data_IF_938233747139
#
_entry.id   IF_938233747139
#
_cell.length_a   1.000
_cell.length_b   1.000
_cell.length_c   1.000
_cell.angle_alpha   90.00
_cell.angle_beta   90.00
_cell.angle_gamma   90.00
#
_symmetry.space_group_name_H-M   'P 1'
#
loop_
_entity.id
_entity.type
_entity.pdbx_description
1 polymer ?
#
# COMPACT_ATOMS: atom_id res chain seq x y z
N UNK A 1 -21.34 -9.29 -1.26
CA UNK A 1 -20.04 -8.70 -2.01
C UNK A 1 -19.23 -9.21 -0.66
N UNK A 2 -18.02 -9.43 -0.70
CA UNK A 2 -17.14 -9.43 0.40
C UNK A 2 -16.44 -8.70 -0.47
N UNK A 3 -15.53 -7.31 0.56
CA UNK A 3 -14.22 -6.71 -0.23
C UNK A 3 -12.71 -6.73 0.50
N UNK A 4 -12.01 -7.19 -0.08
CA UNK A 4 -10.84 -7.30 0.73
C UNK A 4 -9.53 -6.56 0.09
N UNK A 5 -8.44 -6.18 0.90
CA UNK A 5 -6.97 -5.91 1.02
C UNK A 5 -6.34 -7.28 0.32
N UNK A 6 -4.77 -6.86 0.13
CA UNK A 6 -3.85 -8.06 -0.33
C UNK A 6 -4.19 -8.54 -1.56
N UNK A 7 -3.29 -9.04 -2.40
CA UNK A 7 -2.74 -9.66 -3.42
C UNK A 7 -3.86 -11.24 -3.04
N UNK A 8 -4.41 -11.68 -3.80
CA UNK A 8 -5.36 -12.70 -4.26
C UNK A 8 -4.16 -14.13 -4.38
N UNK A 9 -3.96 -14.40 -2.62
CA UNK A 9 -3.02 -15.83 -2.34
C UNK A 9 -3.63 -17.15 -2.53
N UNK A 10 -5.18 -16.78 -3.26
CA UNK A 10 -5.77 -17.96 -2.80
C UNK A 10 -6.26 -18.26 -1.59
N UNK A 11 -7.09 -19.76 -1.48
CA UNK A 11 -7.13 -20.36 -0.07
C UNK A 11 -7.23 -21.56 0.06
N UNK A 12 -7.03 -22.11 1.21
CA UNK A 12 -6.28 -23.67 1.50
C UNK A 12 -7.35 -24.26 2.07
N UNK A 13 -6.87 -26.11 2.11
CA UNK A 13 -8.25 -27.06 2.56
C UNK A 13 -8.65 -26.58 3.47
N UNK A 14 -8.18 -25.91 4.30
CA UNK A 14 -8.64 -25.70 5.49
C UNK A 14 -8.98 -23.70 6.65
N UNK A 15 -9.46 -23.78 7.22
CA UNK A 15 -9.91 -22.47 7.66
C UNK A 15 -8.78 -22.00 8.79
N UNK A 16 -8.58 -22.97 9.89
CA UNK A 16 -7.00 -23.42 10.41
C UNK A 16 -5.44 -23.01 9.18
N UNK A 17 -5.58 -23.45 8.65
CA UNK A 17 -4.29 -23.56 7.91
C UNK A 17 -4.97 -22.00 6.99
N UNK A 18 -5.64 -21.78 6.32
CA UNK A 18 -6.04 -20.39 5.78
C UNK A 18 -5.55 -19.06 6.68
N UNK A 19 -5.94 -18.95 7.70
CA UNK A 19 -5.70 -17.76 8.66
C UNK A 19 -4.17 -17.96 9.05
N UNK A 20 -3.57 -18.80 9.14
CA UNK A 20 -2.12 -19.26 9.52
C UNK A 20 -1.91 -18.63 8.87
N UNK A 21 -1.62 -19.02 7.54
CA UNK A 21 -0.42 -19.11 6.46
C UNK A 21 -1.25 -17.71 5.41
N UNK A 22 -2.33 -17.00 5.32
CA UNK A 22 -2.71 -16.59 4.15
C UNK A 22 -3.63 -14.98 5.41
N UNK A 23 -3.45 -15.07 6.94
CA UNK A 23 -4.10 -13.83 7.83
C UNK A 23 -5.33 -14.18 7.55
N UNK A 24 -6.12 -12.32 7.84
CA UNK A 24 -7.52 -12.38 8.08
C UNK A 24 -8.02 -12.16 6.06
N UNK A 25 -7.00 -11.56 5.33
CA UNK A 25 -7.50 -11.78 4.14
C UNK A 25 -8.13 -13.04 3.72
N UNK A 26 -6.96 -13.98 3.48
CA UNK A 26 -7.34 -15.37 3.01
C UNK A 26 -8.71 -15.75 3.85
N UNK A 27 -8.69 -15.41 5.06
CA UNK A 27 -9.87 -16.03 5.85
C UNK A 27 -11.14 -15.63 5.63
N UNK A 28 -11.09 -14.15 5.28
CA UNK A 28 -12.42 -13.85 5.26
C UNK A 28 -13.06 -14.36 3.52
N UNK A 29 -11.90 -14.88 3.03
CA UNK A 29 -12.39 -15.11 1.41
C UNK A 29 -12.39 -16.79 1.26
N UNK A 30 -12.17 -17.47 2.51
CA UNK A 30 -12.38 -18.93 2.72
C UNK A 30 -13.98 -18.49 3.05
N UNK A 31 -14.28 -17.90 3.81
CA UNK A 31 -15.35 -17.84 4.37
C UNK A 31 -16.95 -17.30 3.60
N UNK A 32 -16.37 -16.16 2.41
CA UNK A 32 -17.22 -16.34 1.50
C UNK A 32 -17.30 -17.36 0.49
N UNK A 33 -15.79 -18.22 0.56
CA UNK A 33 -16.45 -19.37 -0.88
C UNK A 33 -17.79 -20.12 -0.08
N UNK A 34 -16.99 -20.47 1.78
CA UNK A 34 -18.74 -21.36 2.55
C UNK A 34 -19.74 -21.04 2.20
N UNK A 35 -20.34 -19.61 2.21
CA UNK A 35 -21.34 -19.05 2.34
C UNK A 35 -22.07 -18.91 0.82
N UNK A 36 -21.24 -18.99 -0.60
CA UNK A 36 -21.01 -18.69 -1.57
C UNK A 36 -21.58 -16.82 -2.07
N UNK A 37 -20.43 -16.46 -1.02
CA UNK A 37 -20.36 -15.09 -1.62
C UNK A 37 -19.52 -14.87 -2.37
N UNK A 38 -19.81 -13.82 -3.34
CA UNK A 38 -18.52 -13.46 -4.31
C UNK A 38 -17.72 -12.16 -3.05
N UNK A 39 -15.99 -12.76 -3.66
CA UNK A 39 -14.75 -11.95 -3.20
C UNK A 39 -14.16 -11.48 -4.39
N UNK A 40 -14.45 -10.00 -3.84
CA UNK A 40 -13.28 -9.16 -4.96
C UNK A 40 -12.19 -8.10 -4.51
N UNK A 41 -11.45 -7.53 -4.91
CA UNK A 41 -10.02 -7.22 -4.48
C UNK A 41 -10.57 -5.72 -4.12
N UNK A 42 -9.90 -4.93 -3.17
CA UNK A 42 -10.19 -3.68 -2.79
C UNK A 42 -9.02 -2.58 -3.58
N UNK A 43 -7.70 -2.99 -3.57
CA UNK A 43 -6.34 -2.48 -3.96
C UNK A 43 -6.25 -3.10 -5.57
N UNK A 44 -5.87 -1.90 -5.95
CA UNK A 44 -5.24 -2.04 -8.02
C UNK A 44 -4.03 -1.10 -7.81
N UNK A 45 -2.54 -1.85 -7.93
CA UNK A 45 -1.47 -1.25 -7.61
C UNK A 45 -1.17 -0.23 -8.71
N UNK A 46 -1.71 -1.10 -9.86
CA UNK A 46 -1.47 -0.19 -11.18
C UNK A 46 -2.32 1.06 -11.10
N UNK A 47 -3.78 1.07 -10.54
CA UNK A 47 -4.37 2.14 -10.77
C UNK A 47 -3.50 3.41 -9.67
N UNK A 48 -3.15 2.69 -8.75
CA UNK A 48 -2.23 3.35 -7.99
C UNK A 48 -1.19 3.97 -8.23
N UNK A 49 -0.50 3.27 -9.01
CA UNK A 49 0.67 3.71 -9.61
C UNK A 49 0.40 4.88 -10.74
N UNK A 50 -0.25 4.93 -11.56
CA UNK A 50 -0.93 5.15 -12.81
C UNK A 50 -1.48 6.83 -12.39
N UNK A 51 -1.98 6.66 -10.99
CA UNK A 51 -2.62 7.84 -10.19
C UNK A 51 -1.56 8.89 -9.55
N UNK A 52 -0.95 8.19 -9.07
CA UNK A 52 0.76 9.11 -8.67
C UNK A 52 1.68 9.45 -10.14
N UNK A 53 1.78 8.94 -11.19
CA UNK A 53 2.52 8.63 -12.45
C UNK A 53 2.13 10.37 -13.01
N UNK A 54 0.95 10.29 -12.67
CA UNK A 54 -0.12 11.54 -13.22
C UNK A 54 0.24 13.01 -12.41
N UNK A 55 0.85 12.80 -11.08
CA UNK A 55 0.69 13.75 -10.29
C UNK A 55 2.12 13.90 -9.62
N UNK A 56 3.11 13.29 -9.54
CA UNK A 56 4.58 13.26 -9.42
C UNK A 56 5.27 12.83 -10.09
N UNK A 57 6.52 13.89 -9.82
CA UNK A 57 8.17 13.44 -10.80
C UNK A 57 8.12 12.26 -11.12
N UNK A 58 8.76 11.91 -12.40
CA UNK A 58 9.63 10.81 -12.15
C UNK A 58 10.26 9.85 -11.32
N UNK A 59 11.40 11.38 -10.98
CA UNK A 59 12.30 11.01 -9.83
C UNK A 59 12.13 10.60 -8.15
N UNK A 60 10.87 11.58 -7.88
CA UNK A 60 10.20 11.57 -6.55
C UNK A 60 9.45 9.76 -6.78
N UNK A 61 8.80 9.62 -7.72
CA UNK A 61 8.25 8.93 -7.75
C UNK A 61 8.31 7.26 -7.82
N UNK A 62 9.71 7.27 -8.71
CA UNK A 62 10.77 6.27 -8.50
C UNK A 62 11.79 5.77 -6.98
N UNK A 63 11.88 7.24 -6.48
CA UNK A 63 12.37 6.91 -5.11
C UNK A 63 11.55 6.10 -4.08
N UNK A 64 10.40 6.95 -4.20
CA UNK A 64 9.60 6.74 -3.05
C UNK A 64 8.97 5.33 -3.37
N UNK A 65 8.84 4.36 -4.27
CA UNK A 65 8.62 3.03 -4.54
C UNK A 65 9.65 2.70 -4.51
N UNK A 66 11.16 2.77 -4.62
CA UNK A 66 12.15 2.09 -4.35
C UNK A 66 12.00 1.64 -2.97
N UNK A 67 12.16 3.63 -2.01
CA UNK A 67 12.22 2.90 -0.34
C UNK A 67 11.00 2.48 -0.16
N UNK A 68 9.58 2.32 -0.44
CA UNK A 68 8.73 1.48 0.09
C UNK A 68 8.82 0.01 -0.07
N UNK A 69 9.69 -0.37 -1.05
CA UNK A 69 9.72 -1.91 -1.43
C UNK A 69 10.82 -2.50 -0.73
N UNK A 70 11.73 -1.58 -0.37
CA UNK A 70 13.48 -1.66 0.22
C UNK A 70 12.89 -2.17 1.69
N UNK A 71 12.07 -1.03 2.25
CA UNK A 71 11.50 -1.47 3.56
C UNK A 71 10.68 -2.25 4.31
N UNK A 72 9.37 -2.62 2.89
CA UNK A 72 8.98 -3.58 3.06
C UNK A 72 9.97 -5.35 3.10
N UNK A 73 10.66 -5.07 2.23
CA UNK A 73 11.82 -6.24 2.31
C UNK A 73 12.42 -6.14 3.74
N UNK A 74 12.77 -5.62 3.79
CA UNK A 74 13.96 -5.54 5.27
C UNK A 74 13.03 -5.74 6.57
N UNK A 75 11.56 -5.71 6.66
CA UNK A 75 10.65 -5.80 7.37
C UNK A 75 10.18 -7.03 7.09
N UNK A 76 9.81 -7.50 6.18
CA UNK A 76 9.65 -9.60 6.18
C UNK A 76 10.50 -9.97 6.61
N UNK A 77 11.98 -9.70 5.76
CA UNK A 77 13.49 -10.53 6.00
C UNK A 77 14.00 -10.54 7.46
N UNK A 78 13.97 -9.33 7.66
CA UNK A 78 14.87 -8.48 8.88
C UNK A 78 16.26 -8.79 8.05
N UNK A 79 16.85 -8.52 6.81
CA UNK A 79 17.43 -8.32 6.16
C UNK A 79 18.69 -7.38 7.11
N UNK A 80 19.97 -7.76 6.52
CA UNK A 80 21.33 -7.10 7.60
C UNK A 80 21.18 -5.85 5.99
N UNK A 81 22.33 -5.01 6.31
CA UNK A 81 22.42 -3.47 5.75
C UNK A 81 23.18 -4.29 4.37
N UNK A 82 23.98 -5.30 4.28
CA UNK A 82 24.88 -5.52 2.81
C UNK A 82 23.56 -6.07 1.78
N UNK A 83 22.46 -7.09 2.63
CA UNK A 83 21.18 -7.70 1.96
C UNK A 83 21.03 -6.53 1.54
N UNK A 84 20.30 -6.03 2.28
CA UNK A 84 19.38 -4.32 1.63
C UNK A 84 20.26 -3.93 0.64
N UNK A 85 21.23 -3.38 1.14
CA UNK A 85 21.84 -2.77 0.03
C UNK A 85 21.92 -3.69 -1.74
N UNK A 86 21.85 -4.89 -1.66
CA UNK A 86 22.06 -5.60 -2.78
C UNK A 86 20.85 -6.01 -3.21
N UNK A 87 19.48 -6.02 -2.43
CA UNK A 87 18.09 -6.06 -3.31
C UNK A 87 17.69 -4.85 -3.51
N UNK A 88 18.57 -3.89 -3.07
CA UNK A 88 18.10 -2.27 -3.69
C UNK A 88 18.96 -2.39 -4.86
N UNK A 89 19.85 -3.10 -5.25
CA UNK A 89 20.58 -2.60 -6.65
C UNK A 89 19.81 -3.45 -7.58
N UNK A 90 18.98 -4.40 -7.37
CA UNK A 90 18.07 -5.75 -7.67
C UNK A 90 17.05 -4.71 -7.97
N UNK A 91 16.24 -4.13 -7.51
CA UNK A 91 15.07 -3.54 -7.32
C UNK A 91 15.25 -2.42 -8.97
N UNK A 92 16.69 -1.26 -8.68
CA UNK A 92 17.19 -0.65 -9.45
C UNK A 92 16.93 -1.38 -10.50
N UNK A 93 17.59 -2.54 -10.88
CA UNK A 93 18.09 -3.00 -12.33
C UNK A 93 17.15 -3.59 -12.48
N UNK A 94 16.11 -4.05 -12.29
CA UNK A 94 14.54 -4.14 -12.49
C UNK A 94 13.56 -3.31 -12.41
N UNK A 95 13.49 -2.31 -12.42
CA UNK A 95 12.42 -0.88 -12.35
C UNK A 95 11.71 -0.88 -13.43
N UNK A 96 12.32 -0.74 -14.32
CA UNK A 96 11.85 -0.60 -15.88
C UNK A 96 10.45 -1.47 -15.87
N UNK A 97 10.90 -2.72 -15.46
CA UNK A 97 9.29 -3.45 -15.46
C UNK A 97 8.05 -3.23 -14.53
N UNK A 98 8.76 -2.81 -13.40
CA UNK A 98 7.31 -2.70 -12.69
C UNK A 98 7.49 -1.18 -12.12
N UNK A 99 7.90 -0.02 -12.75
CA UNK A 99 7.51 0.86 -12.73
C UNK A 99 8.01 1.72 -13.68
N UNK A 100 6.86 2.07 -15.00
CA UNK A 100 7.18 2.29 -16.71
C UNK A 100 6.65 3.55 -16.18
N UNK A 101 7.53 4.50 -17.56
CA UNK A 101 8.16 5.61 -17.44
C UNK A 101 8.65 6.44 -16.54
N UNK A 102 9.57 5.54 -15.63
CA UNK A 102 10.64 6.44 -14.80
C UNK A 102 12.18 5.40 -15.22
N UNK A 103 12.26 5.11 -16.42
CA UNK A 103 13.30 4.60 -16.80
C UNK A 103 14.87 4.96 -16.88
N UNK A 104 14.60 6.25 -16.88
CA UNK A 104 15.89 7.50 -16.89
C UNK A 104 16.16 8.26 -16.32
N UNK A 105 15.65 8.18 -14.71
CA UNK A 105 15.88 8.35 -13.49
C UNK A 105 16.27 7.13 -12.40
N UNK A 106 16.81 7.56 -11.53
CA UNK A 106 17.74 6.52 -10.88
C UNK A 106 18.04 5.53 -11.39
N UNK A 107 18.99 5.17 -12.41
CA UNK A 107 19.57 4.23 -12.72
C UNK A 107 20.45 3.11 -12.34
N UNK A 108 21.15 3.74 -10.97
CA UNK A 108 21.82 2.85 -10.44
C UNK A 108 22.13 3.48 -8.67
N UNK A 109 23.14 2.89 -8.00
CA UNK A 109 22.86 3.57 -6.15
C UNK A 109 23.49 4.67 -5.78
N UNK A 110 24.27 5.07 -7.30
CA UNK A 110 24.94 6.05 -7.30
C UNK A 110 23.67 7.56 -6.99
N UNK A 111 22.90 7.84 -8.23
CA UNK A 111 21.85 8.41 -8.46
C UNK A 111 21.07 7.75 -7.38
N UNK A 112 20.96 7.05 -7.22
CA UNK A 112 19.66 6.49 -5.81
C UNK A 112 20.07 7.63 -4.59
N UNK A 113 21.52 7.38 -3.60
CA UNK A 113 21.57 7.92 -3.11
C UNK A 113 21.46 10.07 -3.43
N UNK A 114 21.83 10.28 -4.40
CA UNK A 114 21.71 11.42 -4.48
C UNK A 114 20.52 12.14 -5.04
N UNK A 115 19.58 11.64 -5.01
CA UNK A 115 17.79 11.24 -5.20
C UNK A 115 17.42 11.68 -4.00
N UNK A 116 17.93 10.44 -3.10
CA UNK A 116 17.51 10.30 -1.58
C UNK A 116 18.31 11.73 -0.77
N UNK A 117 19.08 12.43 -0.99
CA UNK A 117 19.94 12.99 -0.24
C UNK A 117 19.34 14.70 -0.91
N UNK A 118 18.80 14.78 -2.04
CA UNK A 118 18.09 15.72 -2.63
C UNK A 118 16.44 16.00 -2.11
N UNK A 119 16.00 14.83 -1.44
CA UNK A 119 14.53 14.85 -1.31
C UNK A 119 14.34 14.93 0.35
N UNK A 120 15.32 14.17 1.00
CA UNK A 120 15.54 13.64 2.11
C UNK A 120 17.02 14.58 2.78
N UNK A 121 16.66 16.20 2.80
CA UNK A 121 18.62 16.39 3.24
C UNK A 121 18.46 16.34 4.57
N UNK A 122 17.19 16.27 5.69
CA UNK A 122 17.83 15.88 6.88
C UNK A 122 17.70 14.15 7.72
N UNK A 123 17.48 13.62 6.13
CA UNK A 123 17.44 12.25 6.57
C UNK A 123 18.60 11.36 6.89
N UNK A 124 18.87 10.55 7.40
CA UNK A 124 19.81 9.64 8.01
C UNK A 124 20.26 8.81 6.78
N UNK A 125 20.77 7.54 6.63
CA UNK A 125 20.93 6.91 4.99
C UNK A 125 19.67 6.35 4.71
N UNK A 126 19.60 6.16 3.59
CA UNK A 126 17.72 5.94 3.09
C UNK A 126 17.72 4.23 3.78
N UNK A 127 18.91 3.36 3.96
CA UNK A 127 18.57 1.68 4.14
C UNK A 127 18.62 2.16 6.08
N UNK A 128 19.01 3.18 6.64
CA UNK A 128 18.93 3.64 7.66
C UNK A 128 16.80 3.60 8.48
N UNK A 129 16.25 4.06 7.38
CA UNK A 129 14.77 4.38 7.82
C UNK A 129 14.34 3.35 8.31
N UNK A 130 14.16 3.59 9.91
CA UNK A 130 13.25 3.14 10.88
C UNK A 130 11.67 3.56 10.71
N UNK A 131 10.93 2.45 11.03
CA UNK A 131 9.72 3.33 10.95
C UNK A 131 9.42 3.88 12.08
N UNK A 132 10.18 3.99 12.72
CA UNK A 132 10.33 5.56 14.10
C UNK A 132 10.69 6.48 13.59
N UNK A 133 11.57 6.24 12.64
CA UNK A 133 11.91 7.88 11.48
C UNK A 133 10.39 8.59 11.31
N UNK A 134 10.28 10.03 11.27
CA UNK A 134 9.22 10.49 10.49
C UNK A 134 9.82 10.77 9.01
N UNK A 135 9.19 9.99 8.20
CA UNK A 135 8.93 9.49 6.74
C UNK A 135 9.23 11.33 6.20
N UNK A 136 10.13 11.57 4.91
CA UNK A 136 10.83 12.39 4.29
C UNK A 136 9.03 12.87 3.79
N UNK A 137 9.12 14.37 3.60
CA UNK A 137 7.94 15.17 3.67
C UNK A 137 7.33 14.70 2.36
N UNK A 138 7.90 14.45 1.16
CA UNK A 138 7.66 13.74 0.13
C UNK A 138 6.78 12.69 -0.03
N UNK A 139 7.50 11.74 0.88
CA UNK A 139 6.75 10.22 1.02
C UNK A 139 5.28 10.68 1.88
N UNK A 140 5.50 11.09 3.01
CA UNK A 140 4.53 11.46 3.78
C UNK A 140 2.89 12.17 2.69
N UNK A 141 3.60 12.80 1.51
CA UNK A 141 2.56 13.37 0.99
C UNK A 141 1.95 12.44 -0.14
N UNK A 142 2.86 11.70 -0.62
CA UNK A 142 2.36 10.62 -1.51
C UNK A 142 1.43 9.30 -0.97
N UNK A 143 2.61 8.97 0.05
CA UNK A 143 1.30 8.19 1.09
C UNK A 143 -0.23 8.97 1.82
N UNK A 144 -0.50 9.81 1.71
CA UNK A 144 -1.33 10.75 1.95
C UNK A 144 -2.06 11.28 0.48
N UNK A 145 -1.78 10.80 -0.62
CA UNK A 145 -2.51 11.23 -2.27
C UNK A 145 -3.34 10.03 -2.35
N UNK A 146 -1.72 8.72 -2.04
CA UNK A 146 -2.52 6.96 -2.15
C UNK A 146 -3.91 6.93 -1.28
N UNK A 147 -3.65 7.41 -0.35
CA UNK A 147 -4.89 7.03 1.02
C UNK A 147 -5.85 7.47 0.74
N UNK A 148 -5.89 8.76 -0.06
CA UNK A 148 -7.13 9.51 -0.64
C UNK A 148 -7.35 8.64 -1.72
N UNK A 149 -6.59 8.33 -2.39
CA UNK A 149 -7.32 7.68 -3.73
C UNK A 149 -8.05 6.07 -3.63
N UNK A 150 -7.46 5.28 -2.47
CA UNK A 150 -7.82 4.30 -2.10
C UNK A 150 -9.10 4.27 -1.44
N UNK A 151 -9.15 5.95 -0.61
CA UNK A 151 -10.55 5.54 0.11
C UNK A 151 -11.62 6.43 -1.01
N UNK A 152 -11.70 7.07 -2.22
CA UNK A 152 -11.94 7.41 -3.03
C UNK A 152 -13.26 6.03 -4.09
N UNK A 153 -11.72 5.36 -4.13
CA UNK A 153 -11.90 4.10 -4.75
C UNK A 153 -12.69 2.84 -3.79
N UNK A 154 -12.96 2.47 -2.87
CA UNK A 154 -13.30 1.97 -1.76
C UNK A 154 -14.81 2.30 -1.71
N UNK A 155 -15.21 3.79 -1.77
CA UNK A 155 -16.82 4.24 -1.92
C UNK A 155 -17.26 3.99 -2.94
N UNK A 156 -16.59 4.35 -3.86
CA UNK A 156 -17.10 3.83 -5.60
C UNK A 156 -17.41 2.48 -5.20
N UNK A 157 -16.76 1.70 -5.21
CA UNK A 157 -17.20 0.14 -5.11
C UNK A 157 -18.10 -0.42 -4.19
N UNK A 158 -18.07 -0.01 -2.74
CA UNK A 158 -19.16 -0.13 -2.02
C UNK A 158 -20.86 0.51 -2.82
N UNK A 159 -20.22 1.79 -3.25
CA UNK A 159 -21.55 2.16 -3.87
C UNK A 159 -22.11 1.28 -4.91
N UNK A 160 -21.13 1.22 -5.65
CA UNK A 160 -21.75 0.38 -7.23
C UNK A 160 -22.37 -1.08 -6.45
N UNK A 161 -21.82 -1.43 -5.90
CA UNK A 161 -22.39 -2.88 -5.21
C UNK A 161 -23.36 -2.75 -3.99
N UNK A 162 -23.60 -1.59 -3.31
CA UNK A 162 -24.94 -1.61 -2.97
C UNK A 162 -26.09 -1.27 -3.64
N UNK A 163 -26.13 0.00 -4.73
CA UNK A 163 -26.90 0.24 -5.93
C UNK A 163 -27.25 -1.14 -6.46
N UNK A 164 -26.62 -2.28 -6.93
CA UNK A 164 -26.85 -3.45 -7.45
C UNK A 164 -27.88 -4.48 -6.46
N UNK A 165 -28.14 -4.03 -5.17
CA UNK A 165 -29.00 -4.29 -4.31
C UNK A 165 -28.39 -5.46 -3.22
N UNK A 166 -26.25 -5.52 -3.58
CA UNK A 166 -25.90 -6.44 -2.71
C UNK A 166 -25.75 -6.17 -1.13
N UNK A 167 -25.93 -6.95 -0.32
CA UNK A 167 -24.80 -6.37 1.30
C UNK A 167 -23.45 -6.64 0.68
N UNK A 168 -22.84 -5.94 1.40
CA UNK A 168 -21.56 -5.58 1.24
C UNK A 168 -20.52 -5.57 2.74
N UNK A 169 -20.24 -6.57 2.77
CA UNK A 169 -18.64 -6.74 4.25
C UNK A 169 -17.05 -6.20 3.36
N UNK A 170 -16.60 -5.50 4.20
CA UNK A 170 -15.24 -4.92 3.37
C UNK A 170 -14.24 -5.31 5.10
N UNK A 171 -13.37 -5.44 4.11
CA UNK A 171 -12.34 -6.04 5.55
C UNK A 171 -10.93 -5.12 4.88
N UNK A 172 -10.34 -4.07 5.28
CA UNK A 172 -9.08 -3.50 5.61
C UNK A 172 -8.20 -3.56 6.33
N UNK A 173 -7.33 -2.87 6.22
CA UNK A 173 -6.87 -2.83 7.52
C UNK A 173 -6.76 -1.23 8.50
N UNK A 174 -6.30 -1.01 9.62
CA UNK A 174 -6.84 -0.02 10.38
C UNK A 174 -5.98 1.10 8.99
N UNK A 175 -4.69 1.29 8.78
CA UNK A 175 -4.18 2.09 8.18
C UNK A 175 -5.16 2.97 7.07
N UNK A 176 -6.24 1.98 6.53
CA UNK A 176 -7.31 2.75 5.46
C UNK A 176 -8.31 3.14 5.52
N UNK A 177 -8.37 3.19 6.90
CA UNK A 177 -9.72 4.18 7.79
C UNK A 177 -9.52 5.74 7.49
N UNK A 178 -10.05 6.32 7.24
CA UNK A 178 -10.13 7.84 7.18
C UNK A 178 -9.90 7.78 8.29
N UNK A 179 -9.04 9.33 9.23
CA UNK A 179 -8.86 9.42 10.32
C UNK A 179 -10.08 9.88 11.29
N UNK A 180 -10.83 9.02 12.32
CA UNK A 180 -11.83 9.25 12.95
C UNK A 180 -12.73 10.62 12.44
N UNK A 181 -14.07 10.35 12.04
CA UNK A 181 -14.46 11.22 11.51
C UNK A 181 -14.84 11.88 13.24
N UNK A 182 -14.79 13.29 13.40
CA UNK A 182 -15.18 13.81 14.64
C UNK A 182 -16.33 13.77 14.88
N UNK A 183 -17.39 12.83 15.05
CA UNK A 183 -18.62 12.79 15.35
C UNK A 183 -18.97 14.17 16.62
N UNK A 184 -19.22 15.06 16.09
CA UNK A 184 -20.01 16.57 16.99
C UNK A 184 -21.05 15.68 17.86
N UNK A 185 -20.77 14.95 18.57
CA UNK A 185 -22.42 14.11 19.59
C UNK A 185 -23.02 15.74 20.00
N UNK A 186 -23.97 15.30 18.37
CA UNK A 186 -25.13 16.71 18.82
C UNK A 186 -25.48 16.04 20.56
N UNK A 187 -25.42 16.81 21.38
CA UNK A 187 -26.08 16.42 22.69
C UNK A 187 -27.69 16.31 22.38
N UNK A 188 -28.24 15.62 23.13
CA UNK A 188 -29.91 15.66 23.02
C UNK A 188 -30.26 17.18 23.24
N UNK A 189 -31.22 17.29 22.97
CA UNK A 189 -32.36 18.34 22.75
C UNK A 189 -32.97 18.38 23.82
N UNK A 190 -32.17 19.61 25.17
CA UNK A 190 -33.77 19.87 26.25
C UNK A 190 -34.69 20.06 25.80
N UNK A 191 -35.95 19.04 26.06
CA UNK A 191 -36.99 19.84 26.27
C UNK A 191 -37.29 20.79 27.29
#
# INVERSE_FOLDING_TARGET
MVLFEKPDLGIDSSEAITITRLGESGYVRYLAQQHGAKAERLDDPVAEYEYLRTRTDATQLKLYYLLRTCQQFRQHTGASKALTVKAMQQLIANSAFFLPGTERVIQNMAELTAAYRQHCPSGGQWWQQSPSTQPAAFMQHLDEDLRAFRAQRLAQQVAAHTQAGERVLVVLAPSHLPAPATYAVRGPASR
#
